data_IF_692334193010
#
_entry.id   IF_692334193010
#
_cell.length_a   1.000
_cell.length_b   1.000
_cell.length_c   1.000
_cell.angle_alpha   90.00
_cell.angle_beta   90.00
_cell.angle_gamma   90.00
#
_symmetry.space_group_name_H-M   'P 1'
#
loop_
_entity.id
_entity.type
_entity.pdbx_description
1 polymer ?
#
# COMPACT_ATOMS: atom_id res chain seq x y z
N UNK A 1 58.67 -28.18 5.22
CA UNK A 1 57.45 -29.08 5.20
C UNK A 1 56.08 -28.18 5.11
N UNK A 2 55.78 -27.26 6.44
CA UNK A 2 54.78 -26.32 6.40
C UNK A 2 54.84 -25.09 5.94
N UNK A 3 55.64 -24.85 4.42
CA UNK A 3 55.83 -23.72 3.60
C UNK A 3 55.40 -24.26 2.47
N UNK A 4 55.00 -25.48 1.96
CA UNK A 4 54.57 -26.26 0.99
C UNK A 4 53.29 -26.41 0.88
N UNK A 5 52.65 -26.63 2.17
CA UNK A 5 51.27 -27.12 2.72
C UNK A 5 50.53 -25.70 2.46
N UNK A 6 50.59 -24.77 2.94
CA UNK A 6 49.90 -23.30 2.29
C UNK A 6 50.06 -22.87 1.03
N UNK A 7 51.15 -23.18 0.30
CA UNK A 7 50.67 -22.89 -1.43
C UNK A 7 50.31 -23.71 -1.83
N UNK A 8 50.07 -25.06 -1.79
CA UNK A 8 48.76 -26.33 -2.11
C UNK A 8 47.34 -25.78 -2.00
N UNK A 9 46.84 -25.11 -0.86
CA UNK A 9 45.60 -24.58 -0.36
C UNK A 9 45.40 -23.43 -0.98
N UNK A 10 46.31 -22.51 -0.98
CA UNK A 10 45.81 -21.50 -1.73
C UNK A 10 45.91 -21.52 -3.19
N UNK A 11 46.33 -22.47 -3.98
CA UNK A 11 45.69 -23.06 -5.46
C UNK A 11 44.59 -23.91 -6.08
N UNK A 12 44.38 -24.58 -5.09
CA UNK A 12 42.90 -24.78 -4.63
C UNK A 12 41.72 -23.89 -4.17
N UNK A 13 41.84 -23.32 -3.12
CA UNK A 13 41.10 -22.29 -3.36
C UNK A 13 40.68 -21.09 -4.65
N UNK A 14 41.98 -21.22 -5.32
CA UNK A 14 41.82 -20.05 -6.20
C UNK A 14 40.93 -20.72 -7.57
N UNK A 15 41.23 -22.04 -7.96
CA UNK A 15 40.97 -22.83 -9.04
C UNK A 15 39.29 -23.28 -9.26
N UNK A 16 38.41 -23.40 -7.04
CA UNK A 16 36.85 -23.39 -7.82
C UNK A 16 36.10 -22.61 -7.61
N UNK A 17 36.63 -21.03 -7.87
CA UNK A 17 36.13 -19.68 -8.14
C UNK A 17 35.90 -19.32 -9.33
N UNK A 18 36.68 -20.17 -10.09
CA UNK A 18 36.41 -19.67 -11.91
C UNK A 18 35.34 -20.63 -12.45
N UNK A 19 34.70 -21.57 -11.79
CA UNK A 19 33.59 -22.47 -12.56
C UNK A 19 32.08 -21.94 -12.66
N UNK A 20 32.19 -20.93 -12.36
CA UNK A 20 30.38 -20.34 -11.78
C UNK A 20 30.02 -19.18 -12.43
N UNK A 21 30.99 -19.05 -13.57
CA UNK A 21 30.07 -17.31 -14.26
C UNK A 21 30.27 -18.05 -15.81
N UNK A 22 29.83 -19.20 -15.95
CA UNK A 22 29.29 -19.40 -17.14
C UNK A 22 28.10 -20.22 -17.36
N UNK A 23 27.06 -19.27 -17.22
CA UNK A 23 25.27 -20.00 -17.16
C UNK A 23 24.43 -18.99 -16.80
N UNK A 24 23.84 -18.39 -17.90
CA UNK A 24 22.87 -17.67 -18.39
C UNK A 24 22.56 -16.08 -18.27
N UNK A 25 22.85 -16.12 -19.79
CA UNK A 25 22.09 -14.55 -20.28
C UNK A 25 20.54 -15.44 -21.04
N UNK A 26 19.71 -15.85 -20.17
CA UNK A 26 18.29 -15.82 -20.83
C UNK A 26 17.54 -14.70 -20.89
N UNK A 27 17.37 -14.10 -21.89
CA UNK A 27 16.46 -12.60 -22.24
C UNK A 27 15.17 -13.44 -21.66
N UNK A 28 14.61 -13.45 -20.77
CA UNK A 28 13.45 -13.06 -19.96
C UNK A 28 12.33 -12.25 -20.63
N UNK A 29 12.03 -12.42 -21.97
CA UNK A 29 11.30 -11.45 -22.47
C UNK A 29 9.48 -11.87 -21.90
N UNK A 30 9.13 -11.09 -20.66
CA UNK A 30 7.74 -10.99 -20.48
C UNK A 30 6.76 -11.13 -21.19
N UNK A 31 6.50 -12.69 -21.17
CA UNK A 31 5.60 -13.14 -21.83
C UNK A 31 4.12 -12.36 -21.18
N UNK A 32 3.28 -11.68 -21.96
CA UNK A 32 2.05 -11.19 -21.80
C UNK A 32 1.26 -12.34 -22.22
N UNK A 33 0.74 -12.62 -21.21
CA UNK A 33 -0.51 -13.74 -21.29
C UNK A 33 -1.47 -13.81 -22.15
N UNK A 34 -1.65 -14.19 -23.07
CA UNK A 34 -2.30 -14.39 -24.24
C UNK A 34 -4.14 -15.00 -23.77
N UNK A 35 -5.34 -14.38 -24.13
CA UNK A 35 -6.39 -14.74 -23.48
C UNK A 35 -7.36 -15.96 -24.15
N UNK A 36 -6.76 -16.93 -23.94
CA UNK A 36 -6.62 -18.62 -24.91
C UNK A 36 -6.57 -20.04 -23.94
N UNK A 37 -7.16 -20.03 -22.71
CA UNK A 37 -7.11 -21.52 -22.71
C UNK A 37 -6.21 -22.70 -22.42
N UNK A 38 -5.52 -22.18 -21.19
CA UNK A 38 -4.94 -23.26 -19.96
C UNK A 38 -5.00 -22.27 -18.65
N UNK A 39 -6.03 -23.09 -17.62
CA UNK A 39 -6.03 -22.46 -16.65
C UNK A 39 -4.74 -22.58 -15.82
N UNK A 40 -3.56 -21.68 -16.25
CA UNK A 40 -3.16 -21.38 -15.26
C UNK A 40 -3.46 -20.92 -13.97
N UNK A 41 -2.83 -21.57 -12.87
CA UNK A 41 -3.14 -21.38 -11.29
C UNK A 41 -2.17 -19.83 -11.18
N UNK A 42 -3.73 -19.04 -10.84
CA UNK A 42 -2.61 -17.59 -10.74
C UNK A 42 -2.63 -17.26 -9.15
N UNK A 43 -1.80 -16.86 -8.35
CA UNK A 43 -1.76 -16.34 -6.45
C UNK A 43 -1.67 -15.08 -7.02
N UNK A 44 -2.67 -13.96 -6.10
CA UNK A 44 -2.55 -12.81 -5.99
C UNK A 44 -2.34 -12.86 -4.48
N UNK A 45 -1.25 -11.78 -4.06
CA UNK A 45 -0.97 -11.37 -2.55
C UNK A 45 -1.34 -10.29 -2.66
N UNK A 46 -2.39 -9.88 -1.60
CA UNK A 46 -2.86 -8.97 -1.11
C UNK A 46 -2.65 -8.47 0.38
N UNK A 47 -1.74 -7.14 0.62
CA UNK A 47 -1.43 -6.43 1.77
C UNK A 47 -2.11 -5.33 2.20
N UNK A 48 -3.05 -5.49 3.32
CA UNK A 48 -3.46 -4.36 4.07
C UNK A 48 -3.40 -4.32 5.56
N UNK A 49 -3.24 -2.98 5.84
CA UNK A 49 -3.27 -2.20 7.38
C UNK A 49 -4.66 -2.40 7.88
N UNK A 50 -5.91 -2.86 7.53
CA UNK A 50 -7.42 -3.19 7.96
C UNK A 50 -7.55 -3.91 8.83
N UNK A 51 -8.33 -3.30 9.94
CA UNK A 51 -8.69 -4.42 10.62
C UNK A 51 -9.78 -4.60 11.12
N UNK A 52 -10.41 -5.53 11.57
CA UNK A 52 -11.94 -5.98 11.94
C UNK A 52 -12.84 -4.56 12.33
N UNK A 53 -14.38 -4.63 12.11
CA UNK A 53 -14.92 -5.60 11.27
C UNK A 53 -14.33 -5.63 9.52
N UNK A 54 -13.54 -4.80 9.36
CA UNK A 54 -13.36 -4.29 7.25
C UNK A 54 -13.07 -5.27 7.19
N UNK A 55 -11.50 -5.74 7.91
CA UNK A 55 -11.23 -7.04 7.65
C UNK A 55 -11.64 -8.30 6.78
N UNK A 56 -12.20 -8.93 7.89
CA UNK A 56 -13.41 -9.78 7.42
C UNK A 56 -14.30 -9.55 6.58
N UNK A 57 -14.94 -8.31 6.22
CA UNK A 57 -15.67 -8.00 4.81
C UNK A 57 -14.69 -8.09 3.59
N UNK A 58 -13.67 -8.23 3.55
CA UNK A 58 -12.35 -7.93 2.47
C UNK A 58 -12.90 -9.48 2.35
N UNK A 59 -11.95 -10.56 3.38
CA UNK A 59 -11.48 -11.26 3.03
C UNK A 59 -13.35 -12.20 3.07
N UNK A 60 -13.90 -12.12 3.27
CA UNK A 60 -15.29 -12.58 2.48
C UNK A 60 -15.62 -12.53 1.13
N UNK A 61 -15.51 -10.82 0.52
CA UNK A 61 -15.22 -10.86 -0.88
C UNK A 61 -14.33 -11.70 -1.64
N UNK A 62 -12.91 -11.30 -0.84
CA UNK A 62 -11.77 -12.60 -1.65
C UNK A 62 -12.11 -13.89 -1.57
N UNK A 63 -12.94 -14.32 -0.78
CA UNK A 63 -13.89 -15.75 -0.94
C UNK A 63 -14.41 -16.15 -2.15
N UNK A 64 -15.59 -15.09 -2.26
CA UNK A 64 -16.98 -15.35 -3.51
C UNK A 64 -15.90 -14.86 -4.45
N UNK A 65 -14.90 -14.10 -4.89
CA UNK A 65 -14.41 -14.06 -6.17
C UNK A 65 -13.26 -14.97 -6.32
N UNK A 66 -12.80 -15.81 -5.44
CA UNK A 66 -12.03 -17.30 -5.57
C UNK A 66 -13.45 -18.43 -6.78
N UNK A 67 -14.27 -18.03 -5.30
CA UNK A 67 -15.43 -19.14 -6.00
C UNK A 67 -16.01 -18.92 -7.54
N UNK A 68 -16.26 -17.68 -7.76
CA UNK A 68 -16.73 -17.03 -9.13
C UNK A 68 -15.24 -17.05 -10.52
N UNK A 69 -14.04 -17.42 -9.45
CA UNK A 69 -12.67 -17.62 -10.53
C UNK A 69 -12.19 -18.61 -10.43
N UNK A 70 -12.14 -19.94 -10.72
CA UNK A 70 -11.50 -21.04 -10.41
C UNK A 70 -10.10 -20.83 -10.93
N UNK A 71 -8.87 -21.22 -10.52
CA UNK A 71 -7.66 -21.38 -10.81
C UNK A 71 -6.95 -19.81 -10.24
N UNK A 72 -8.06 -18.77 -9.86
CA UNK A 72 -7.47 -17.51 -8.90
C UNK A 72 -7.48 -17.77 -7.41
N UNK A 73 -5.93 -17.99 -6.50
CA UNK A 73 -5.87 -17.88 -5.21
C UNK A 73 -5.61 -16.40 -4.49
N UNK A 74 -6.23 -16.18 -3.67
CA UNK A 74 -5.92 -15.06 -3.43
C UNK A 74 -5.36 -14.74 -1.53
N UNK A 75 -4.35 -14.48 -1.28
CA UNK A 75 -3.18 -14.98 -0.65
C UNK A 75 -3.64 -13.14 0.46
N UNK A 76 -4.33 -12.87 1.17
CA UNK A 76 -4.84 -12.05 1.97
C UNK A 76 -3.55 -11.51 3.03
N UNK A 77 -3.36 -11.19 3.71
CA UNK A 77 -2.29 -10.63 5.00
C UNK A 77 -2.86 -9.18 5.10
N UNK A 78 -3.18 -9.11 6.65
CA UNK A 78 -3.22 -7.71 7.17
C UNK A 78 -2.65 -7.47 8.62
N UNK A 79 -1.80 -6.66 8.30
CA UNK A 79 -0.62 -6.03 8.99
C UNK A 79 -1.02 -4.61 9.44
N UNK A 80 -1.71 -4.77 11.11
CA UNK A 80 -2.25 -3.52 11.75
C UNK A 80 -1.33 -3.01 12.37
N UNK A 81 -1.50 -1.64 12.71
CA UNK A 81 -0.72 -0.69 13.13
C UNK A 81 0.75 0.57 12.77
N UNK A 82 1.45 0.71 13.58
CA UNK A 82 2.45 1.43 12.87
C UNK A 82 3.08 0.63 11.81
N UNK A 83 3.61 -0.78 11.94
CA UNK A 83 4.49 -1.78 11.78
C UNK A 83 4.58 -1.86 10.23
N UNK A 84 2.59 -1.62 9.97
CA UNK A 84 2.84 -2.14 7.87
C UNK A 84 3.77 -1.42 7.05
N UNK A 85 4.15 0.14 7.10
CA UNK A 85 5.08 0.57 6.10
C UNK A 85 6.46 -0.41 6.49
N UNK A 86 6.60 -0.18 7.48
CA UNK A 86 7.80 -1.12 7.82
C UNK A 86 8.40 -2.44 7.27
N UNK A 87 7.11 -3.24 7.34
CA UNK A 87 6.90 -4.98 6.56
C UNK A 87 6.88 -4.48 5.40
N UNK A 88 5.68 -3.94 4.34
CA UNK A 88 5.89 -3.75 2.98
C UNK A 88 7.15 -3.16 2.52
N UNK A 89 7.47 -2.36 3.06
CA UNK A 89 9.42 -1.92 2.97
C UNK A 89 9.82 -3.02 2.95
N UNK A 90 10.33 -3.73 3.57
CA UNK A 90 11.06 -4.73 4.02
C UNK A 90 10.42 -5.72 2.68
N UNK A 91 9.37 -6.55 2.51
CA UNK A 91 8.84 -7.33 1.65
C UNK A 91 8.85 -7.10 0.01
N UNK A 92 9.10 -5.70 -0.04
CA UNK A 92 9.69 -5.27 -1.66
C UNK A 92 11.16 -5.48 -1.25
N UNK A 93 12.11 -4.77 -0.55
CA UNK A 93 13.01 -4.61 -0.92
C UNK A 93 14.04 -6.91 -0.80
N UNK A 94 13.26 -7.30 -0.31
CA UNK A 94 13.72 -8.63 -0.48
C UNK A 94 12.74 -9.36 -1.25
N UNK A 95 12.19 -9.09 -2.40
CA UNK A 95 11.39 -9.21 -3.82
C UNK A 95 10.62 -10.39 -3.53
N UNK A 96 9.48 -10.21 -1.97
CA UNK A 96 8.62 -10.65 -1.69
C UNK A 96 7.13 -9.61 -1.73
N UNK A 97 7.02 -8.70 -2.28
CA UNK A 97 6.33 -8.06 -1.75
C UNK A 97 4.98 -8.11 -2.57
N UNK A 98 4.09 -7.77 -2.00
CA UNK A 98 2.76 -8.14 -2.74
C UNK A 98 2.10 -7.79 -3.92
N UNK A 99 1.27 -8.09 -4.85
CA UNK A 99 0.91 -7.85 -6.33
C UNK A 99 -0.10 -6.47 -5.98
N UNK A 100 -0.88 -6.56 -4.64
CA UNK A 100 -1.63 -5.22 -4.51
C UNK A 100 -1.77 -5.05 -2.49
N UNK A 101 -1.20 -3.36 -2.47
CA UNK A 101 -1.29 -3.22 -1.41
C UNK A 101 -1.85 -2.10 -1.08
N UNK A 102 -2.12 -1.56 0.33
CA UNK A 102 -2.70 -0.43 0.72
C UNK A 102 -1.66 0.44 0.89
N UNK A 103 -2.10 1.91 0.02
CA UNK A 103 -0.99 3.02 0.30
C UNK A 103 -1.46 3.75 1.14
N UNK A 104 -0.98 5.26 1.51
CA UNK A 104 -1.57 6.33 2.08
C UNK A 104 -1.65 7.37 0.88
N UNK A 105 -1.01 7.28 -0.22
CA UNK A 105 -0.58 8.13 -0.87
C UNK A 105 0.38 9.67 -0.39
N UNK A 106 0.73 10.72 -1.24
CA UNK A 106 1.61 11.40 -0.83
C UNK A 106 2.83 11.04 -0.56
N UNK A 107 3.66 11.42 0.28
CA UNK A 107 4.73 10.64 0.89
C UNK A 107 5.12 9.36 0.47
N UNK A 108 3.87 8.19 0.93
CA UNK A 108 4.16 7.12 0.37
C UNK A 108 4.15 6.36 -0.85
N UNK A 109 3.66 7.48 -1.24
CA UNK A 109 3.84 7.48 -2.84
C UNK A 109 5.07 7.64 -3.70
N UNK A 110 5.67 8.69 -3.37
CA UNK A 110 7.29 8.86 -3.29
C UNK A 110 8.34 7.34 -2.81
N UNK A 111 7.54 6.85 -1.69
CA UNK A 111 8.31 5.60 -1.54
C UNK A 111 8.40 4.50 -2.39
N UNK A 112 7.23 4.43 -2.87
CA UNK A 112 6.56 3.12 -3.36
C UNK A 112 6.31 3.09 -4.88
N UNK A 113 6.23 4.41 -5.43
CA UNK A 113 5.75 4.40 -6.53
C UNK A 113 6.62 3.74 -7.71
N UNK A 114 7.93 3.37 -7.47
CA UNK A 114 8.43 2.08 -7.80
C UNK A 114 8.43 0.56 -8.16
N UNK A 115 7.44 0.64 -7.57
CA UNK A 115 7.00 -1.26 -7.24
C UNK A 115 5.59 -1.40 -7.41
N UNK A 116 4.89 -0.06 -8.37
CA UNK A 116 3.50 0.45 -9.09
C UNK A 116 3.18 0.41 -10.17
N UNK A 117 2.07 -0.19 -10.83
CA UNK A 117 1.79 -0.04 -12.28
C UNK A 117 1.22 1.14 -12.57
N UNK A 118 1.22 2.27 -13.20
CA UNK A 118 0.18 3.28 -13.26
C UNK A 118 -1.68 2.76 -14.01
N UNK A 119 -2.25 3.37 -13.46
CA UNK A 119 -3.94 2.33 -13.79
C UNK A 119 -4.35 3.82 -14.30
N UNK A 120 -4.12 4.93 -14.66
CA UNK A 120 -4.31 5.84 -15.54
C UNK A 120 -5.35 5.45 -17.22
N UNK A 121 -5.00 4.36 -17.54
CA UNK A 121 -5.42 3.65 -18.77
C UNK A 121 -6.90 3.07 -18.75
N UNK A 122 -6.86 2.68 -17.17
CA UNK A 122 -8.50 1.99 -17.03
C UNK A 122 -9.49 2.59 -16.98
N UNK A 123 -10.37 2.36 -17.36
CA UNK A 123 -11.59 2.51 -18.13
C UNK A 123 -12.41 3.39 -16.72
N UNK A 124 -12.25 2.71 -16.08
CA UNK A 124 -12.62 3.31 -14.39
C UNK A 124 -12.05 4.43 -14.06
N UNK A 125 -10.58 4.64 -14.52
CA UNK A 125 -10.10 5.64 -14.10
C UNK A 125 -10.49 7.31 -13.82
N UNK A 126 -11.35 7.28 -14.74
CA UNK A 126 -11.98 8.90 -15.57
C UNK A 126 -12.97 8.93 -14.27
N UNK A 127 -13.49 8.37 -13.79
CA UNK A 127 -14.64 8.52 -12.85
C UNK A 127 -14.11 8.82 -11.03
N UNK A 128 -12.44 8.66 -11.02
CA UNK A 128 -12.04 9.01 -9.49
C UNK A 128 -11.93 10.18 -9.27
N UNK A 129 -12.31 10.63 -8.00
CA UNK A 129 -12.44 11.73 -7.74
C UNK A 129 -11.33 12.98 -7.67
N UNK A 130 -11.26 13.95 -7.87
CA UNK A 130 -10.13 14.51 -8.02
C UNK A 130 -9.27 14.83 -7.18
N UNK A 131 -9.66 14.87 -5.89
CA UNK A 131 -9.03 14.64 -4.73
C UNK A 131 -8.18 13.45 -4.24
N UNK A 132 -8.47 12.34 -5.17
CA UNK A 132 -7.92 10.93 -5.44
C UNK A 132 -6.92 11.27 -5.88
N UNK A 133 -7.20 11.71 -7.21
CA UNK A 133 -5.90 12.10 -8.23
C UNK A 133 -4.33 12.57 -7.90
N UNK A 134 -5.05 13.40 -7.06
CA UNK A 134 -3.83 14.65 -6.61
C UNK A 134 -3.07 13.59 -5.38
N UNK A 135 -4.11 12.93 -4.72
CA UNK A 135 -3.64 11.78 -3.48
C UNK A 135 -2.25 10.63 -4.13
N UNK A 136 -2.66 10.23 -5.33
CA UNK A 136 -1.80 8.84 -5.93
C UNK A 136 -1.48 8.89 -7.45
N UNK A 137 -1.82 10.42 -8.10
CA UNK A 137 -0.93 11.66 -8.88
C UNK A 137 0.46 11.12 -8.56
N UNK A 138 1.88 10.95 -9.74
CA UNK A 138 2.89 11.77 -9.93
C UNK A 138 2.91 11.65 -11.31
N UNK A 139 3.82 12.82 -12.05
CA UNK A 139 4.23 12.66 -13.49
C UNK A 139 3.06 12.39 -14.52
N UNK A 140 1.86 12.98 -14.24
CA UNK A 140 0.74 12.77 -14.45
C UNK A 140 -0.19 11.32 -14.75
N UNK A 141 0.62 10.70 -13.99
CA UNK A 141 -0.35 8.92 -13.96
C UNK A 141 -1.16 9.52 -12.85
N UNK A 142 -1.82 7.97 -12.58
CA UNK A 142 -2.36 7.12 -11.59
C UNK A 142 -1.37 6.04 -10.97
N UNK A 143 -2.14 5.93 -9.83
CA UNK A 143 -1.20 4.91 -9.11
C UNK A 143 -1.89 4.30 -8.71
N UNK A 144 -2.87 4.65 -7.82
CA UNK A 144 -4.07 4.07 -6.67
C UNK A 144 -5.29 4.31 -6.77
N UNK A 145 -6.26 3.29 -6.54
CA UNK A 145 -7.80 3.49 -6.44
C UNK A 145 -7.75 3.66 -5.25
N UNK A 146 -8.99 4.37 -4.58
CA UNK A 146 -9.68 4.83 -3.64
C UNK A 146 -10.79 4.03 -3.18
N UNK A 147 -10.46 2.89 -2.34
CA UNK A 147 -11.39 2.22 -1.59
C UNK A 147 -12.41 2.64 -0.27
N UNK A 148 -12.26 4.13 0.03
CA UNK A 148 -12.82 4.49 0.39
C UNK A 148 -12.61 6.25 0.71
N UNK A 149 -13.49 7.12 0.93
CA UNK A 149 -13.38 8.52 1.02
C UNK A 149 -14.02 8.90 2.48
N UNK A 150 -12.61 9.76 3.15
CA UNK A 150 -12.61 9.98 4.56
C UNK A 150 -12.87 11.62 4.44
N UNK A 151 -13.96 12.40 5.18
CA UNK A 151 -13.94 13.61 5.98
C UNK A 151 -13.29 13.78 6.95
N UNK A 152 -12.70 14.45 7.16
CA UNK A 152 -11.99 15.18 8.56
C UNK A 152 -12.35 16.30 8.42
N UNK A 153 -13.52 16.56 9.58
CA UNK A 153 -14.23 17.38 10.21
C UNK A 153 -14.37 18.00 11.24
N UNK A 154 -14.95 18.58 11.87
CA UNK A 154 -15.17 19.45 13.52
C UNK A 154 -16.73 18.83 13.29
N UNK A 155 -16.49 17.93 14.13
CA UNK A 155 -18.41 17.69 15.14
C UNK A 155 -18.70 18.46 16.47
N UNK A 156 -19.60 19.35 15.95
CA UNK A 156 -20.28 20.26 17.19
C UNK A 156 -21.01 19.68 17.81
N UNK A 157 -21.57 20.05 19.07
CA UNK A 157 -22.65 20.19 19.88
C UNK A 157 -23.17 21.34 19.75
N UNK A 158 -24.74 21.00 18.86
CA UNK A 158 -25.47 22.08 18.66
C UNK A 158 -26.05 22.95 19.95
N UNK A 159 -26.30 22.07 20.88
CA UNK A 159 -27.42 22.33 22.14
C UNK A 159 -26.00 23.26 22.72
N UNK A 160 -25.64 23.00 22.97
CA UNK A 160 -23.77 23.64 23.60
C UNK A 160 -23.56 24.87 23.09
N UNK A 161 -23.77 25.00 21.94
CA UNK A 161 -23.28 25.99 20.82
C UNK A 161 -24.29 27.20 21.69
N UNK A 162 -25.38 26.86 21.24
CA UNK A 162 -26.88 27.76 21.67
C UNK A 162 -26.49 27.98 22.81
N UNK A 163 -26.64 26.73 23.97
CA UNK A 163 -26.39 27.54 25.30
C UNK A 163 -25.07 28.47 25.79
N UNK A 164 -23.73 28.35 24.93
CA UNK A 164 -22.71 29.30 24.68
C UNK A 164 -22.80 30.96 24.16
N UNK A 165 -24.34 31.01 23.83
CA UNK A 165 -24.35 31.93 22.81
C UNK A 165 -23.55 31.78 21.23
N UNK A 166 -23.07 30.95 20.70
CA UNK A 166 -22.08 30.61 19.55
C UNK A 166 -23.08 31.09 18.55
N UNK A 167 -24.13 31.13 17.97
CA UNK A 167 -24.92 31.74 16.52
C UNK A 167 -24.31 31.22 15.46
N UNK A 168 -22.86 31.31 15.43
CA UNK A 168 -22.15 30.98 13.85
C UNK A 168 -21.22 30.36 14.09
N UNK A 169 -20.86 29.49 13.05
CA UNK A 169 -19.42 28.38 12.88
C UNK A 169 -18.44 28.89 12.84
N UNK A 170 -17.33 28.94 13.58
CA UNK A 170 -15.84 29.12 13.28
C UNK A 170 -15.50 28.72 12.13
N UNK A 171 -14.68 29.95 11.37
CA UNK A 171 -14.20 30.00 10.01
C UNK A 171 -12.78 30.06 10.37
N UNK A 172 -12.23 30.56 11.38
CA UNK A 172 -11.19 30.90 11.75
C UNK A 172 -10.38 30.55 12.71
N UNK A 173 -9.22 30.35 13.09
CA UNK A 173 -8.36 29.79 14.06
C UNK A 173 -9.15 30.38 15.39
N UNK A 174 -9.33 31.86 15.20
CA UNK A 174 -9.53 32.81 16.16
C UNK A 174 -10.72 32.37 16.72
N UNK A 175 -11.66 32.66 15.90
CA UNK A 175 -13.00 32.17 16.20
C UNK A 175 -13.39 30.79 16.72
N UNK A 176 -12.75 30.02 16.30
CA UNK A 176 -12.61 28.72 16.96
C UNK A 176 -12.10 28.29 18.39
N UNK A 177 -11.12 29.19 18.43
CA UNK A 177 -10.37 29.55 20.00
C UNK A 177 -11.70 30.10 20.75
N UNK A 178 -12.08 31.52 20.51
CA UNK A 178 -13.33 32.48 21.19
C UNK A 178 -14.32 31.03 21.51
N UNK A 179 -14.60 30.20 20.48
CA UNK A 179 -15.65 29.59 20.61
C UNK A 179 -15.53 28.51 22.05
N UNK A 180 -14.05 28.20 22.18
CA UNK A 180 -13.98 26.90 23.29
C UNK A 180 -13.64 27.78 23.99
N UNK A 181 -13.33 29.30 24.34
CA UNK A 181 -13.43 29.73 25.75
C UNK A 181 -14.96 30.10 26.19
N UNK A 182 -16.14 30.32 25.23
CA UNK A 182 -17.16 30.38 25.64
C UNK A 182 -18.01 28.94 26.27
N UNK A 183 -17.50 27.89 25.61
CA UNK A 183 -18.03 26.53 25.47
C UNK A 183 -17.44 26.03 27.37
N UNK A 184 -16.06 26.19 27.39
CA UNK A 184 -15.28 26.09 28.88
C UNK A 184 -16.26 27.40 29.79
N UNK A 185 -16.18 28.44 29.46
CA UNK A 185 -17.38 29.30 30.33
C UNK A 185 -18.75 28.59 30.96
N UNK A 186 -19.28 27.86 30.13
CA UNK A 186 -20.59 27.29 30.35
C UNK A 186 -20.49 25.75 31.27
N UNK A 187 -19.02 25.19 31.13
CA UNK A 187 -18.34 24.29 31.91
C UNK A 187 -18.91 22.89 31.19
N UNK A 188 -18.41 22.84 30.11
CA UNK A 188 -17.55 22.61 28.50
C UNK A 188 -16.49 22.09 29.00
N UNK A 189 -15.81 20.79 29.20
CA UNK A 189 -14.15 21.10 29.56
C UNK A 189 -13.65 19.57 28.22
#
# INVERSE_FOLDING_TARGET
MKKDMKKLVSIVLTGIMCISLAGCAGNQEAKNPNPGGDSTEVTIKIMSWLADPVQSGIEKMNQEFMEEHPGVTIEYEAVTGDDYRTVLQTRFASGDGPDIFMNAGYSWLDTFQQYMSPITDEEWAQYLPEASKQRWGADGEYYGFPINLQSISYVYNKDMFEKAGISELPDTFEELQDACEKLEAIGVT
#
